data_IF_054801500864
#
_entry.id   IF_054801500864
#
_cell.length_a   1.000
_cell.length_b   1.000
_cell.length_c   1.000
_cell.angle_alpha   90.00
_cell.angle_beta   90.00
_cell.angle_gamma   90.00
#
_symmetry.space_group_name_H-M   'P 1'
#
loop_
_entity.id
_entity.type
_entity.pdbx_description
1 polymer ?
#
# COMPACT_ATOMS: atom_id res chain seq x y z
N UNK A 1 -50.24 13.45 14.23
CA UNK A 1 -49.47 13.54 15.27
C UNK A 1 -49.00 12.03 15.62
N UNK A 2 -47.47 11.78 15.72
CA UNK A 2 -46.80 12.11 17.18
C UNK A 2 -47.04 10.45 17.74
N UNK A 3 -45.52 9.36 17.78
CA UNK A 3 -43.93 9.72 17.40
C UNK A 3 -43.67 9.26 18.71
N UNK A 4 -42.87 8.14 18.86
CA UNK A 4 -41.78 7.64 19.28
C UNK A 4 -40.71 6.91 19.26
N UNK A 5 -39.46 7.53 19.27
CA UNK A 5 -38.25 6.25 18.81
C UNK A 5 -37.88 6.23 20.46
N UNK A 6 -37.04 5.02 20.55
CA UNK A 6 -35.90 4.48 21.70
C UNK A 6 -35.22 4.66 20.33
N UNK A 7 -33.79 5.02 21.10
CA UNK A 7 -32.97 5.56 20.53
C UNK A 7 -32.34 4.30 21.26
N UNK A 8 -31.24 3.48 20.81
CA UNK A 8 -29.85 2.76 21.04
C UNK A 8 -29.13 3.78 20.54
N UNK A 9 -27.98 4.02 21.27
CA UNK A 9 -26.76 4.60 20.97
C UNK A 9 -25.81 3.64 21.02
N UNK A 10 -25.44 2.77 19.74
CA UNK A 10 -24.50 1.95 19.46
C UNK A 10 -23.28 3.13 19.47
N UNK A 11 -22.42 2.82 20.52
CA UNK A 11 -20.73 3.91 20.74
C UNK A 11 -20.00 3.08 19.51
N UNK A 12 -20.50 3.90 18.55
CA UNK A 12 -18.91 3.60 17.35
C UNK A 12 -17.73 4.21 17.83
N UNK A 13 -16.58 2.76 17.93
CA UNK A 13 -15.79 2.89 18.65
C UNK A 13 -15.38 3.90 17.00
N UNK A 14 -14.52 5.36 17.24
CA UNK A 14 -13.98 6.00 16.46
C UNK A 14 -12.79 5.29 15.89
N UNK A 15 -12.18 5.01 14.76
CA UNK A 15 -11.01 4.15 14.13
C UNK A 15 -10.44 5.65 14.15
N UNK A 16 -9.72 5.86 14.43
CA UNK A 16 -8.59 6.82 13.70
C UNK A 16 -7.65 6.55 12.89
N UNK A 17 -8.15 6.66 11.49
CA UNK A 17 -7.94 6.42 9.94
C UNK A 17 -8.36 7.44 9.14
N UNK A 18 -7.28 8.46 8.54
CA UNK A 18 -7.87 9.37 7.61
C UNK A 18 -6.78 9.06 6.42
N UNK A 19 -7.68 8.22 5.55
CA UNK A 19 -6.59 7.61 4.36
C UNK A 19 -6.67 8.55 3.46
N UNK A 20 -5.69 8.93 3.09
CA UNK A 20 -5.31 10.12 1.80
C UNK A 20 -5.83 9.72 0.37
N UNK A 21 -6.83 10.82 -0.25
CA UNK A 21 -7.45 10.93 -1.35
C UNK A 21 -6.63 11.19 -2.51
N UNK A 22 -6.76 10.19 -3.96
CA UNK A 22 -6.14 10.87 -4.87
C UNK A 22 -5.27 11.65 -5.56
N UNK A 23 -4.11 10.74 -5.29
CA UNK A 23 -3.11 11.09 -6.84
C UNK A 23 -3.80 10.02 -7.89
N UNK A 24 -4.02 10.75 -9.08
CA UNK A 24 -3.92 10.01 -10.47
C UNK A 24 -2.73 9.28 -10.43
N UNK A 25 -2.65 7.58 -10.69
CA UNK A 25 -1.50 6.78 -10.43
C UNK A 25 -1.00 7.40 -12.25
N UNK A 26 0.41 7.74 -12.32
CA UNK A 26 0.83 7.75 -13.57
C UNK A 26 1.64 6.64 -13.46
N UNK A 27 1.13 5.88 -14.28
CA UNK A 27 1.39 4.57 -14.29
C UNK A 27 2.70 3.95 -13.92
N UNK A 28 2.90 3.56 -12.77
CA UNK A 28 4.54 3.03 -12.73
C UNK A 28 5.42 3.67 -11.41
N UNK A 29 4.82 4.77 -11.03
CA UNK A 29 5.34 5.71 -10.27
C UNK A 29 5.33 4.83 -8.45
N UNK A 30 5.98 4.47 -7.60
CA UNK A 30 5.32 4.14 -6.29
C UNK A 30 4.28 5.28 -5.82
N UNK A 31 3.37 4.63 -5.44
CA UNK A 31 2.19 5.07 -4.55
C UNK A 31 2.39 5.20 -3.37
N UNK A 32 1.90 5.78 -2.13
CA UNK A 32 1.50 5.39 -0.97
C UNK A 32 0.35 5.69 -0.60
N UNK A 33 -0.07 4.56 0.66
CA UNK A 33 -0.97 5.26 1.76
C UNK A 33 -0.68 5.43 3.31
N UNK A 34 -1.02 6.18 3.62
CA UNK A 34 -0.44 6.62 4.44
C UNK A 34 -1.51 7.10 5.77
N UNK A 35 -1.33 6.13 7.11
CA UNK A 35 -2.16 6.26 8.20
C UNK A 35 -1.47 7.41 9.50
N UNK A 36 -2.55 8.35 9.48
CA UNK A 36 -2.26 9.15 10.29
C UNK A 36 -2.96 9.12 11.43
N UNK A 37 -2.37 9.17 13.19
CA UNK A 37 -3.47 9.09 14.63
C UNK A 37 -4.03 10.37 14.19
N UNK A 38 -4.81 10.31 15.56
CA UNK A 38 -5.69 11.08 16.00
C UNK A 38 -4.89 12.81 16.24
N UNK A 39 -3.69 12.99 16.12
CA UNK A 39 -2.52 14.24 16.24
C UNK A 39 -1.76 14.62 14.70
N UNK A 40 -2.35 13.95 13.58
CA UNK A 40 -1.64 13.90 12.45
C UNK A 40 -0.03 13.79 12.17
N UNK A 41 0.36 12.16 13.34
CA UNK A 41 1.69 11.67 13.39
C UNK A 41 1.04 10.70 12.28
N UNK A 42 2.11 9.99 11.69
CA UNK A 42 2.39 9.14 10.99
C UNK A 42 2.55 8.00 11.58
N UNK A 43 1.76 7.16 11.70
CA UNK A 43 1.55 5.59 12.08
C UNK A 43 1.59 4.53 11.46
N UNK A 44 1.37 4.70 10.20
CA UNK A 44 1.62 3.58 9.13
C UNK A 44 1.85 3.88 7.61
N UNK A 45 2.75 3.08 6.99
CA UNK A 45 2.63 3.50 5.28
C UNK A 45 2.75 1.92 4.32
N UNK A 46 2.09 2.28 3.72
CA UNK A 46 2.04 1.31 2.32
C UNK A 46 2.66 1.80 1.10
N UNK A 47 3.71 1.33 0.33
CA UNK A 47 4.24 1.76 -0.52
C UNK A 47 3.85 0.70 -1.65
N UNK A 48 3.51 1.04 -2.87
CA UNK A 48 2.76 0.02 -3.78
C UNK A 48 3.30 0.87 -5.51
N UNK A 49 3.16 -0.27 -6.16
CA UNK A 49 2.81 0.08 -7.95
C UNK A 49 1.30 -0.62 -8.58
N UNK A 50 0.85 0.16 -9.45
CA UNK A 50 0.25 -0.49 -10.16
C UNK A 50 0.29 -0.11 -11.36
N UNK A 51 -0.12 -0.91 -12.14
CA UNK A 51 -0.70 -0.96 -13.81
C UNK A 51 -1.98 -0.83 -14.32
N UNK A 52 -2.70 0.00 -14.61
CA UNK A 52 -3.99 -0.04 -14.51
C UNK A 52 -4.03 -0.86 -16.00
N UNK A 53 -3.41 -0.91 -17.34
CA UNK A 53 -3.85 -1.14 -18.63
C UNK A 53 -3.52 -2.89 -18.26
N UNK A 54 -2.64 -3.46 -17.53
CA UNK A 54 -2.50 -4.77 -17.04
C UNK A 54 -3.62 -5.06 -16.20
N UNK A 55 -3.89 -4.35 -15.13
CA UNK A 55 -4.18 -4.49 -14.19
C UNK A 55 -3.63 -5.64 -13.04
N UNK A 56 -2.32 -5.33 -12.81
CA UNK A 56 -1.76 -5.68 -12.06
C UNK A 56 -0.85 -4.59 -10.97
N UNK A 57 -0.86 -5.42 -9.78
CA UNK A 57 0.31 -4.27 -8.66
C UNK A 57 1.17 -5.36 -8.18
N UNK A 58 2.23 -4.31 -7.21
CA UNK A 58 2.97 -4.77 -6.84
C UNK A 58 2.96 -4.16 -5.48
N UNK A 59 2.84 -4.70 -4.22
CA UNK A 59 3.08 -4.15 -2.62
C UNK A 59 4.95 -4.25 -2.47
N UNK A 60 5.12 -2.87 -2.58
CA UNK A 60 6.87 -2.85 -1.68
C UNK A 60 6.94 -3.07 -0.81
N UNK A 61 6.49 -2.08 0.40
CA UNK A 61 6.37 -2.19 1.34
C UNK A 61 5.69 -1.69 1.81
N UNK A 62 5.56 -2.49 3.70
CA UNK A 62 4.62 -1.80 4.31
C UNK A 62 5.25 -1.82 5.83
N UNK A 63 5.33 -0.40 6.61
CA UNK A 63 5.34 -0.07 7.72
C UNK A 63 4.32 0.27 8.51
N UNK A 64 4.46 -0.19 10.22
CA UNK A 64 3.85 0.15 10.90
C UNK A 64 4.21 0.52 11.72
N UNK A 65 4.44 1.77 12.70
CA UNK A 65 4.89 2.45 14.13
C UNK A 65 4.98 0.95 15.08
N UNK A 66 6.01 0.89 16.28
CA UNK A 66 6.25 -0.28 16.70
C UNK A 66 4.99 -0.27 17.75
N UNK A 67 4.18 0.96 18.12
CA UNK A 67 3.45 1.36 19.14
C UNK A 67 1.97 0.97 19.05
N UNK A 68 1.70 0.68 17.47
CA UNK A 68 0.27 0.28 16.75
C UNK A 68 0.48 -0.76 16.12
N UNK A 69 1.09 -1.78 16.14
CA UNK A 69 1.35 -2.98 15.75
C UNK A 69 0.31 -4.00 16.59
N UNK A 70 -0.19 -4.76 15.76
CA UNK A 70 -0.77 -5.90 16.12
C UNK A 70 -2.02 -5.40 16.25
N UNK A 71 -2.55 -3.45 15.79
CA UNK A 71 -4.02 -3.62 15.87
C UNK A 71 -4.85 -3.37 15.08
N UNK A 72 -4.19 -4.27 13.90
CA UNK A 72 -4.76 -4.46 12.71
C UNK A 72 -4.58 -3.89 11.54
N UNK A 73 -3.76 -2.80 11.62
CA UNK A 73 -3.77 -0.94 10.76
C UNK A 73 -2.79 -1.58 9.17
N UNK A 74 -1.79 -2.83 9.69
CA UNK A 74 -1.16 -3.59 8.26
C UNK A 74 -2.45 -4.25 7.26
N UNK A 75 -3.44 -4.39 7.94
CA UNK A 75 -4.40 -4.93 7.37
C UNK A 75 -5.46 -4.08 6.94
N UNK A 76 -6.17 -3.20 7.35
CA UNK A 76 -6.63 -2.09 7.02
C UNK A 76 -5.80 -1.57 5.64
N UNK A 77 -4.39 -1.06 5.94
CA UNK A 77 -4.03 -0.73 4.94
C UNK A 77 -3.51 -1.54 3.09
N UNK A 78 -3.78 -2.70 3.68
CA UNK A 78 -3.97 -3.95 2.54
C UNK A 78 -5.26 -3.62 2.08
N UNK A 79 -6.48 -3.74 2.65
CA UNK A 79 -7.51 -3.79 2.63
C UNK A 79 -8.30 -2.46 1.72
N UNK A 80 -7.57 -1.33 2.30
CA UNK A 80 -7.72 -0.33 1.57
C UNK A 80 -7.02 0.00 0.31
N UNK A 81 -5.98 -0.57 -0.18
CA UNK A 81 -5.54 -0.82 -1.25
C UNK A 81 -6.01 -1.40 -2.33
N UNK A 82 -6.82 -3.11 -2.21
CA UNK A 82 -7.80 -3.91 -2.90
C UNK A 82 -8.78 -3.12 -3.14
N UNK A 83 -9.27 -2.27 -2.10
CA UNK A 83 -10.77 -1.58 -2.37
C UNK A 83 -10.23 -0.81 -3.72
N UNK A 84 -9.33 -0.21 -3.42
CA UNK A 84 -9.08 1.17 -4.29
C UNK A 84 -8.70 0.31 -5.82
N UNK A 85 -8.68 -0.67 -6.08
CA UNK A 85 -8.05 -1.44 -7.32
C UNK A 85 -8.50 -2.57 -7.66
N UNK A 86 -9.54 -2.58 -7.66
CA UNK A 86 -10.44 -3.91 -7.45
C UNK A 86 -10.29 -4.84 -9.04
N UNK A 87 -9.97 -6.05 -9.19
CA UNK A 87 -9.83 -7.14 -10.25
C UNK A 87 -8.24 -6.45 -10.19
N UNK A 88 -7.81 -5.70 -9.51
CA UNK A 88 -6.11 -6.08 -9.87
C UNK A 88 -5.23 -7.66 -9.59
N UNK A 89 -4.25 -7.98 -9.94
CA UNK A 89 -3.42 -9.11 -9.40
C UNK A 89 -2.15 -8.14 -8.51
N UNK A 90 -1.97 -8.85 -7.57
CA UNK A 90 -1.24 -8.26 -6.38
C UNK A 90 -0.34 -9.32 -6.21
N UNK A 91 1.32 -9.00 -6.37
CA UNK A 91 2.47 -9.62 -5.94
C UNK A 91 3.37 -8.92 -4.76
N UNK A 92 4.15 -9.15 -3.91
CA UNK A 92 4.72 -8.77 -3.34
C UNK A 92 6.03 -8.65 -3.74
N UNK A 93 7.18 -8.02 -2.94
CA UNK A 93 8.71 -7.70 -3.03
C UNK A 93 9.03 -8.96 -2.20
N UNK A 94 10.02 -9.34 -1.96
CA UNK A 94 10.83 -10.33 -1.16
C UNK A 94 10.48 -10.33 0.19
N UNK A 95 9.67 -11.02 1.02
CA UNK A 95 9.17 -10.71 2.52
C UNK A 95 10.39 -11.50 3.56
N UNK A 96 10.16 -10.86 4.41
CA UNK A 96 10.84 -11.28 6.04
C UNK A 96 9.84 -12.50 6.02
N UNK A 97 10.38 -13.66 6.90
CA UNK A 97 9.42 -14.79 7.61
C UNK A 97 8.00 -14.12 8.19
N UNK A 98 7.96 -13.05 8.69
CA UNK A 98 6.78 -12.07 9.51
C UNK A 98 6.01 -11.40 8.29
N UNK A 99 6.73 -11.12 7.53
CA UNK A 99 5.73 -10.64 6.00
C UNK A 99 5.51 -11.28 5.51
N UNK A 100 5.80 -12.78 5.43
CA UNK A 100 5.20 -14.12 4.53
C UNK A 100 3.87 -14.51 5.75
N UNK A 101 4.44 -14.46 6.92
CA UNK A 101 2.71 -14.73 7.84
C UNK A 101 1.26 -13.67 7.64
N UNK A 102 2.03 -12.59 7.39
CA UNK A 102 1.02 -11.67 6.93
C UNK A 102 0.65 -11.83 6.17
N UNK A 103 0.86 -11.90 5.16
CA UNK A 103 0.78 -12.28 3.32
C UNK A 103 -0.12 -13.32 3.07
N UNK A 104 0.30 -14.26 3.96
CA UNK A 104 -0.47 -16.17 3.84
C UNK A 104 -1.83 -15.57 4.55
N UNK A 105 -2.03 -15.11 5.81
CA UNK A 105 -3.36 -15.14 6.55
C UNK A 105 -4.12 -13.59 5.47
N UNK A 106 -3.53 -13.03 5.28
CA UNK A 106 -4.35 -11.61 3.66
C UNK A 106 -5.01 -12.46 2.93
N UNK A 107 -3.95 -13.30 2.05
CA UNK A 107 -4.55 -13.95 0.75
C UNK A 107 -5.39 -14.99 1.86
N UNK A 108 -5.81 -15.65 2.75
CA UNK A 108 -6.60 -16.15 2.79
C UNK A 108 -8.03 -15.79 3.18
N UNK A 109 -7.64 -14.52 3.75
CA UNK A 109 -8.90 -13.49 4.01
C UNK A 109 -9.46 -12.87 2.81
N UNK A 110 -8.63 -12.44 1.80
CA UNK A 110 -9.29 -11.60 0.63
C UNK A 110 -9.45 -12.61 -0.32
N UNK A 111 -9.25 -14.06 -0.63
CA UNK A 111 -8.87 -14.40 -1.38
C UNK A 111 -7.85 -14.56 -2.58
N UNK A 112 -7.65 -13.31 -2.62
CA UNK A 112 -6.58 -12.74 -3.84
C UNK A 112 -5.08 -13.74 -3.02
N UNK A 113 -4.32 -14.10 -4.24
CA UNK A 113 -2.67 -14.40 -4.54
C UNK A 113 -1.98 -13.45 -3.82
N UNK A 114 -1.39 -13.15 -2.76
CA UNK A 114 -0.58 -12.41 -2.93
C UNK A 114 0.85 -12.84 -2.29
N UNK A 115 1.41 -13.45 -3.32
CA UNK A 115 2.41 -14.14 -3.27
C UNK A 115 3.60 -13.45 -3.39
N UNK A 116 4.76 -14.12 -3.19
CA UNK A 116 6.23 -13.02 -3.35
C UNK A 116 6.71 -13.29 -4.52
N UNK A 117 6.88 -12.33 -5.12
CA UNK A 117 7.94 -12.26 -6.23
C UNK A 117 7.29 -12.49 -7.64
N UNK A 118 7.33 -13.08 -9.13
CA UNK A 118 6.54 -12.89 -10.03
C UNK A 118 7.01 -11.82 -11.36
N UNK A 119 6.87 -11.88 -12.12
CA UNK A 119 7.47 -11.00 -13.06
C UNK A 119 6.16 -9.82 -13.33
N UNK A 120 6.85 -9.09 -13.25
CA UNK A 120 6.27 -7.31 -13.73
C UNK A 120 6.05 -7.00 -15.03
N UNK A 121 5.19 -6.54 -14.84
CA UNK A 121 4.50 -6.53 -16.46
C UNK A 121 5.58 -5.39 -17.09
N UNK A 122 5.46 -5.64 -18.39
CA UNK A 122 6.43 -4.35 -18.86
C UNK A 122 6.24 -3.03 -18.60
N UNK A 123 4.89 -2.67 -18.51
CA UNK A 123 4.77 -1.42 -18.14
C UNK A 123 5.45 -0.67 -16.75
N UNK A 124 5.23 -1.60 -16.02
CA UNK A 124 5.63 -1.92 -14.36
C UNK A 124 7.34 -1.70 -14.45
N UNK A 125 8.06 -2.24 -15.44
CA UNK A 125 9.44 -2.46 -15.67
C UNK A 125 10.02 -1.42 -16.68
N UNK A 126 9.50 -1.08 -17.83
CA UNK A 126 9.76 -0.09 -18.64
C UNK A 126 9.73 1.51 -18.12
N UNK A 127 9.61 1.61 -16.78
CA UNK A 127 9.90 2.95 -15.94
C UNK A 127 10.79 3.08 -14.78
N UNK A 128 11.51 1.14 -14.53
CA UNK A 128 12.86 0.90 -13.87
C UNK A 128 13.87 1.16 -14.16
N UNK A 129 13.65 0.74 -15.43
CA UNK A 129 15.39 0.92 -16.68
C UNK A 129 15.26 2.30 -16.65
N UNK A 130 14.51 3.41 -16.68
CA UNK A 130 14.36 5.00 -16.64
C UNK A 130 14.90 5.24 -15.61
N UNK A 131 14.55 5.19 -14.47
CA UNK A 131 15.41 5.41 -13.05
C UNK A 131 16.97 4.94 -12.53
N UNK A 132 16.63 3.85 -13.15
CA UNK A 132 18.03 3.05 -12.78
C UNK A 132 19.55 3.34 -13.57
N UNK A 133 19.00 3.93 -15.21
CA UNK A 133 19.46 5.08 -16.00
C UNK A 133 20.11 6.19 -15.89
N UNK A 134 19.62 6.95 -14.41
CA UNK A 134 20.30 8.32 -13.96
C UNK A 134 21.25 7.84 -13.24
N UNK A 135 22.45 7.46 -13.71
CA UNK A 135 24.02 7.27 -13.16
C UNK A 135 23.86 8.71 -13.23
N UNK A 136 24.75 9.85 -12.47
CA UNK A 136 25.07 10.42 -12.38
C UNK A 136 26.64 10.84 -13.09
N UNK A 137 26.96 10.96 -14.56
CA UNK A 137 27.90 11.41 -15.13
C UNK A 137 28.41 12.33 -14.10
N UNK A 138 29.67 12.03 -13.03
CA UNK A 138 30.40 12.46 -12.74
C UNK A 138 31.85 12.93 -13.30
N UNK A 139 31.46 14.29 -13.95
CA UNK A 139 32.69 14.82 -15.12
C UNK A 139 33.82 14.74 -13.82
N UNK A 140 34.78 13.65 -14.33
CA UNK A 140 36.48 13.61 -13.86
C UNK A 140 36.75 15.20 -14.47
N UNK A 141 37.67 16.09 -13.22
CA UNK A 141 38.50 16.56 -13.55
C UNK A 141 39.53 16.20 -13.73
N UNK A 142 40.25 16.03 -14.68
CA UNK A 142 41.57 15.90 -15.20
C UNK A 142 42.43 17.09 -15.26
N UNK A 143 43.81 17.62 -14.67
CA UNK A 143 44.73 17.78 -15.36
C UNK A 143 44.78 19.49 -15.36
N UNK A 144 45.02 20.18 -13.96
CA UNK A 144 46.25 21.23 -14.15
C UNK A 144 46.55 21.57 -12.99
#
# INVERSE_FOLDING_TARGET
MSGTRVGSAGAGLGLPGRLNGTAESVSGMPTEIVLFDGADRVIGRLTFRACRECRTGRILDIWIDETWQREGLGRELVRGLLARHPGHAWTTTSQTRQGQAFFTAMSRETGLSLAPGGPLCPHLVGRLRRLLTRVPRQRSPGDD
#
